data_IF_477720348478
#
_entry.id   IF_477720348478
#
_cell.length_a   1.000
_cell.length_b   1.000
_cell.length_c   1.000
_cell.angle_alpha   90.00
_cell.angle_beta   90.00
_cell.angle_gamma   90.00
#
_symmetry.space_group_name_H-M   'P 1'
#
loop_
_entity.id
_entity.type
_entity.pdbx_description
1 polymer ?
#
# COMPACT_ATOMS: atom_id res chain seq x y z
N UNK A 1 7.19 -5.46 14.11
CA UNK A 1 5.93 -3.93 14.89
C UNK A 1 4.51 -4.46 13.48
N UNK A 2 3.76 -4.17 14.09
CA UNK A 2 2.09 -4.51 13.20
C UNK A 2 1.83 -3.20 12.65
N UNK A 3 2.54 -2.08 12.85
CA UNK A 3 1.91 -0.91 11.84
C UNK A 3 1.91 -1.45 10.62
N UNK A 4 1.04 -0.71 9.47
CA UNK A 4 1.07 -0.86 8.19
C UNK A 4 2.05 0.33 7.95
N UNK A 5 2.95 -0.19 7.03
CA UNK A 5 3.89 0.91 6.32
C UNK A 5 3.67 1.19 5.41
N UNK A 6 3.00 0.01 4.01
CA UNK A 6 3.30 0.22 2.77
C UNK A 6 1.53 -0.22 2.48
N UNK A 7 0.71 0.55 1.72
CA UNK A 7 -0.52 0.51 1.19
C UNK A 7 -0.72 0.08 -0.33
N UNK A 8 -0.92 -1.02 -0.65
CA UNK A 8 -0.96 -1.02 -1.89
C UNK A 8 -2.29 -1.03 -2.56
N UNK A 9 -2.75 -0.11 -3.30
CA UNK A 9 -4.33 -0.24 -4.10
C UNK A 9 -4.38 -0.27 -5.64
N UNK A 10 -5.21 -1.54 -5.62
CA UNK A 10 -5.74 -1.69 -7.25
C UNK A 10 -6.23 -0.33 -8.13
N UNK A 11 -5.59 -0.03 -9.26
CA UNK A 11 -6.19 0.86 -9.72
C UNK A 11 -7.35 1.15 -10.23
N UNK A 12 -8.11 -0.23 -10.59
CA UNK A 12 -9.54 0.03 -10.52
C UNK A 12 -10.70 0.91 -9.67
N UNK A 13 -9.80 0.66 -8.26
CA UNK A 13 -10.47 0.95 -7.38
C UNK A 13 -9.85 2.35 -6.20
N UNK A 14 -8.90 2.47 -6.74
CA UNK A 14 -7.55 3.58 -6.31
C UNK A 14 -8.88 4.95 -6.35
N UNK A 15 -9.56 5.31 -7.78
CA UNK A 15 -9.90 6.63 -7.46
C UNK A 15 -11.54 7.13 -6.20
N UNK A 16 -11.78 5.73 -5.57
CA UNK A 16 -13.13 5.81 -4.80
C UNK A 16 -12.28 5.48 -3.69
N UNK A 17 -10.99 4.59 -3.03
CA UNK A 17 -10.85 3.99 -1.80
C UNK A 17 -9.67 5.49 -1.59
N UNK A 18 -9.13 5.99 -2.15
CA UNK A 18 -7.92 6.65 -1.71
C UNK A 18 -8.25 7.88 -1.23
N UNK A 19 -8.77 8.49 -1.87
CA UNK A 19 -9.54 10.16 -1.28
C UNK A 19 -9.55 10.40 -0.09
N UNK A 20 -11.15 9.39 0.33
CA UNK A 20 -11.58 8.87 1.60
C UNK A 20 -10.22 8.46 2.63
N UNK A 21 -9.47 7.38 2.10
CA UNK A 21 -8.67 7.11 3.23
C UNK A 21 -7.54 8.06 3.75
N UNK A 22 -7.38 8.97 2.46
CA UNK A 22 -5.91 10.04 2.49
C UNK A 22 -6.44 11.37 3.32
N UNK A 23 -7.75 11.29 3.66
CA UNK A 23 -8.31 12.25 4.56
C UNK A 23 -8.47 12.18 5.75
N UNK A 24 -8.37 10.71 6.08
CA UNK A 24 -8.24 10.58 7.54
C UNK A 24 -7.10 9.92 8.15
N UNK A 25 -5.83 9.65 6.87
CA UNK A 25 -4.85 9.35 7.43
C UNK A 25 -4.12 11.10 7.64
N UNK A 26 -4.20 12.43 7.15
CA UNK A 26 -3.97 13.34 6.86
C UNK A 26 -4.60 13.89 8.42
N UNK A 27 -6.11 13.57 8.95
CA UNK A 27 -6.57 14.35 10.38
C UNK A 27 -5.96 13.70 11.22
N UNK A 28 -5.10 12.15 11.10
CA UNK A 28 -4.27 11.72 12.04
C UNK A 28 -2.71 12.42 11.85
N UNK A 29 -2.50 13.14 11.14
CA UNK A 29 -0.79 13.79 11.23
C UNK A 29 -0.25 12.94 10.39
N UNK A 30 -0.44 11.69 9.95
CA UNK A 30 -0.17 10.88 9.11
C UNK A 30 0.51 11.56 7.57
N UNK A 31 2.07 11.27 7.42
CA UNK A 31 2.34 11.99 6.27
C UNK A 31 2.67 10.56 5.15
N UNK A 32 2.20 11.07 3.95
CA UNK A 32 1.64 10.12 3.08
C UNK A 32 2.62 10.77 1.84
N UNK A 33 3.63 9.21 1.40
CA UNK A 33 4.19 8.94 0.52
C UNK A 33 4.09 8.28 -0.98
N UNK A 34 3.55 8.85 -2.32
CA UNK A 34 3.28 7.93 -3.32
C UNK A 34 4.25 7.59 -4.21
N UNK A 35 3.97 6.85 -5.26
CA UNK A 35 4.09 6.85 -6.59
C UNK A 35 3.26 8.27 -7.24
N UNK A 36 3.78 8.16 -8.78
CA UNK A 36 3.52 9.25 -9.64
C UNK A 36 2.02 9.15 -10.11
N UNK A 37 1.05 7.93 -9.81
CA UNK A 37 -0.20 7.81 -10.31
C UNK A 37 -1.14 8.03 -8.75
N UNK A 38 -0.46 7.67 -7.34
CA UNK A 38 -1.37 8.56 -5.76
C UNK A 38 -1.19 9.80 -6.10
N UNK A 39 0.20 10.29 -6.52
CA UNK A 39 0.20 11.68 -6.57
C UNK A 39 -0.54 12.46 -7.40
N UNK A 40 -0.61 11.86 -8.61
CA UNK A 40 -1.85 12.28 -9.53
C UNK A 40 -2.91 12.64 -9.45
N UNK A 41 -3.51 11.26 -8.71
CA UNK A 41 -4.78 11.32 -7.76
C UNK A 41 -5.29 12.05 -6.40
N UNK A 42 -3.99 11.82 -6.02
CA UNK A 42 -4.49 12.27 -4.36
C UNK A 42 -3.36 14.17 -4.14
N UNK A 43 -3.08 14.40 -4.99
CA UNK A 43 -2.69 15.93 -5.46
C UNK A 43 -1.17 16.29 -4.62
N UNK A 44 -0.92 17.37 -4.68
CA UNK A 44 0.64 18.03 -4.26
C UNK A 44 0.54 17.54 -2.46
N UNK A 45 -0.19 17.35 -1.71
CA UNK A 45 0.18 16.99 -0.24
C UNK A 45 0.48 15.43 0.10
N UNK A 46 0.98 14.63 -1.01
CA UNK A 46 1.53 13.65 -1.17
C UNK A 46 2.89 13.87 -1.87
N UNK A 47 4.41 13.22 -0.66
CA UNK A 47 5.36 13.44 -1.26
C UNK A 47 6.00 12.19 -2.16
N UNK A 48 6.68 12.17 -2.74
CA UNK A 48 7.10 11.18 -3.75
C UNK A 48 7.89 10.44 -3.16
N UNK A 49 7.52 9.20 -3.39
CA UNK A 49 7.88 7.96 -2.92
C UNK A 49 9.11 7.43 -3.54
N UNK A 50 10.60 7.45 -2.80
CA UNK A 50 11.59 6.97 -3.24
C UNK A 50 11.62 5.51 -3.18
N UNK A 51 12.80 4.89 -3.55
CA UNK A 51 12.79 2.97 -3.68
C UNK A 51 12.58 2.60 -1.99
N UNK A 52 13.50 3.83 -1.06
CA UNK A 52 13.84 3.37 0.08
C UNK A 52 12.61 2.99 0.82
N UNK A 53 11.70 4.11 0.59
CA UNK A 53 10.39 3.91 1.01
C UNK A 53 9.47 2.64 0.79
N UNK A 54 9.89 1.68 0.36
CA UNK A 54 9.10 0.82 0.01
C UNK A 54 9.77 -0.45 1.02
N UNK A 55 11.04 -0.38 1.05
CA UNK A 55 12.15 -1.25 2.29
C UNK A 55 11.96 -0.59 3.31
N UNK A 56 10.76 0.60 3.77
CA UNK A 56 11.26 0.99 5.08
C UNK A 56 10.36 0.98 6.04
N UNK A 57 10.98 0.61 7.37
CA UNK A 57 9.90 0.67 8.56
C UNK A 57 10.14 2.17 9.48
N UNK A 58 9.36 2.55 9.15
CA UNK A 58 9.13 3.96 9.32
C UNK A 58 9.12 4.32 10.97
N UNK A 59 8.28 3.30 11.49
CA UNK A 59 8.72 3.75 13.12
C UNK A 59 7.99 5.05 13.48
N UNK A 60 7.40 6.16 13.04
CA UNK A 60 6.84 6.90 12.88
C UNK A 60 5.37 7.11 11.75
N UNK A 61 4.76 7.97 11.91
CA UNK A 61 3.27 8.31 11.69
C UNK A 61 3.31 8.50 9.73
N UNK A 62 4.14 7.88 8.95
CA UNK A 62 4.56 7.65 7.69
C UNK A 62 4.06 6.68 6.94
N UNK A 63 3.05 6.58 5.78
CA UNK A 63 2.98 5.57 5.31
C UNK A 63 2.84 5.53 3.42
N UNK A 64 3.65 4.65 3.14
CA UNK A 64 3.82 4.60 1.85
C UNK A 64 2.93 4.20 0.84
N UNK A 65 2.45 4.85 -0.20
CA UNK A 65 1.01 4.17 -1.03
C UNK A 65 1.55 4.16 -2.51
N UNK A 66 1.18 2.67 -2.88
CA UNK A 66 1.45 2.39 -4.46
C UNK A 66 0.37 2.21 -5.12
N UNK A 67 -0.26 2.59 -6.11
CA UNK A 67 -1.48 1.64 -6.91
C UNK A 67 -0.44 0.94 -7.83
N UNK A 68 -1.49 -0.26 -7.92
CA UNK A 68 -0.97 -1.93 -8.81
C UNK A 68 -1.91 -1.94 -9.71
N UNK A 69 -1.59 -2.92 -10.92
CA UNK A 69 -2.49 -2.45 -11.45
C UNK A 69 -3.29 -4.32 -11.57
N UNK A 70 -2.60 -5.30 -10.70
CA UNK A 70 -3.08 -6.34 -10.60
C UNK A 70 -2.76 -6.75 -9.40
N UNK A 71 -3.33 -8.02 -8.99
CA UNK A 71 -2.72 -8.85 -7.99
C UNK A 71 -1.63 -9.73 -7.69
N UNK A 72 -1.03 -9.87 -9.16
CA UNK A 72 0.31 -10.29 -9.29
C UNK A 72 1.32 -9.18 -8.51
N UNK A 73 1.06 -8.13 -9.37
CA UNK A 73 1.93 -7.47 -9.19
C UNK A 73 1.88 -6.52 -7.20
N UNK A 74 0.59 -6.87 -6.99
CA UNK A 74 0.56 -6.51 -5.34
C UNK A 74 1.90 -7.89 -4.80
N UNK A 75 1.53 -9.05 -5.22
CA UNK A 75 1.79 -10.02 -4.51
C UNK A 75 3.68 -9.79 -4.92
N UNK A 76 4.07 -9.56 -5.86
CA UNK A 76 5.46 -9.26 -6.30
C UNK A 76 6.09 -8.22 -5.39
N UNK A 77 5.43 -7.24 -5.04
CA UNK A 77 5.88 -6.27 -4.26
C UNK A 77 5.98 -6.37 -3.04
N UNK A 78 5.15 -7.52 -2.54
CA UNK A 78 5.22 -7.43 -0.78
C UNK A 78 6.07 -8.41 -0.34
N UNK A 79 6.40 -9.32 -1.77
CA UNK A 79 7.67 -10.33 -2.16
C UNK A 79 8.73 -9.97 -2.14
N UNK A 80 8.87 -9.04 -2.59
CA UNK A 80 10.58 -8.25 -2.86
C UNK A 80 10.58 -7.04 -1.67
N UNK A 81 9.79 -6.17 -1.45
CA UNK A 81 9.92 -5.02 -0.74
C UNK A 81 9.68 -5.79 1.31
N UNK A 82 8.68 -6.40 1.65
CA UNK A 82 8.03 -6.79 2.59
C UNK A 82 8.82 -7.45 3.37
N UNK A 83 8.84 -7.50 4.53
CA UNK A 83 9.72 -7.96 5.82
C UNK A 83 9.43 -9.25 6.25
N UNK A 84 8.58 -9.94 5.58
CA UNK A 84 7.92 -11.26 5.58
C UNK A 84 6.95 -11.17 7.08
N UNK A 85 6.89 -10.32 7.83
CA UNK A 85 6.13 -9.78 9.27
C UNK A 85 4.47 -10.20 9.00
N UNK A 86 3.74 -9.60 8.66
CA UNK A 86 2.48 -9.38 8.17
C UNK A 86 2.10 -8.61 7.30
N UNK A 87 1.04 -8.80 5.96
CA UNK A 87 0.28 -8.88 5.26
C UNK A 87 -0.90 -9.47 5.29
N UNK A 88 -1.58 -8.51 4.35
CA UNK A 88 -2.99 -8.97 4.69
C UNK A 88 -3.74 -8.02 2.94
N UNK A 89 -5.00 -8.49 2.71
CA UNK A 89 -5.84 -8.47 1.67
C UNK A 89 -7.01 -8.09 2.04
N UNK A 90 -7.60 -7.32 1.39
CA UNK A 90 -9.08 -6.50 1.35
C UNK A 90 -10.04 -7.18 -0.01
N UNK A 91 -10.71 -7.98 0.14
CA UNK A 91 -11.18 -8.38 -1.17
C UNK A 91 -12.65 -9.45 -0.96
N UNK A 92 -13.43 -9.03 -2.09
CA UNK A 92 -14.46 -9.57 -1.77
C UNK A 92 -14.56 -10.75 -2.97
N UNK A 93 -13.39 -10.95 -3.94
CA UNK A 93 -13.17 -11.88 -4.76
C UNK A 93 -12.21 -13.53 -4.03
N UNK A 94 -12.92 -14.30 -3.77
CA UNK A 94 -12.90 -15.62 -2.65
C UNK A 94 -11.60 -16.36 -3.46
N UNK A 95 -10.90 -16.20 -5.02
CA UNK A 95 -9.92 -17.07 -5.29
C UNK A 95 -8.75 -16.02 -5.26
N UNK A 96 -9.23 -14.61 -5.44
CA UNK A 96 -7.67 -13.81 -4.93
C UNK A 96 -7.48 -13.69 -3.45
N UNK A 97 -8.44 -14.30 -2.40
CA UNK A 97 -8.26 -14.02 -0.83
C UNK A 97 -6.94 -15.17 -1.09
N UNK A 98 -7.49 -16.48 -1.69
CA UNK A 98 -6.62 -17.67 -1.76
C UNK A 98 -5.17 -17.70 -2.21
N UNK A 99 -5.34 -17.16 -3.40
CA UNK A 99 -4.15 -16.98 -4.25
C UNK A 99 -3.10 -16.21 -3.42
N UNK A 100 -3.49 -15.06 -2.41
CA UNK A 100 -2.90 -14.25 -1.67
C UNK A 100 -2.39 -14.91 -0.62
N UNK A 101 -3.32 -15.82 0.13
CA UNK A 101 -2.89 -16.46 0.86
C UNK A 101 -1.25 -17.82 0.73
N UNK A 102 -1.74 -17.99 -0.52
CA UNK A 102 -0.65 -19.14 -1.11
C UNK A 102 0.74 -18.64 -1.56
N UNK A 103 0.48 -17.26 -1.92
CA UNK A 103 1.72 -16.64 -2.95
C UNK A 103 2.54 -15.32 -2.02
N UNK A 104 1.94 -14.93 -1.26
CA UNK A 104 2.56 -14.28 -0.40
C UNK A 104 3.19 -14.88 1.00
N UNK A 105 4.97 -14.57 0.36
CA UNK A 105 5.61 -15.67 1.54
C UNK A 105 6.02 -14.92 2.49
N UNK A 106 4.79 -14.94 3.66
CA UNK A 106 5.01 -14.30 5.02
C UNK A 106 4.76 -15.17 6.18
N UNK A 107 5.70 -14.96 7.29
CA UNK A 107 5.11 -15.96 8.68
C UNK A 107 4.52 -15.43 9.42
#
# INVERSE_FOLDING_TARGET
CNAMETLLVHQAVAARVLPPLAAIYRDKGVELRGDAATRELLGGDVLEASEDDWFAEYNAPILAIRIVDSLEAAIEHINHYGSQHTDSIITENFSDARRFLTEVDSS
#
